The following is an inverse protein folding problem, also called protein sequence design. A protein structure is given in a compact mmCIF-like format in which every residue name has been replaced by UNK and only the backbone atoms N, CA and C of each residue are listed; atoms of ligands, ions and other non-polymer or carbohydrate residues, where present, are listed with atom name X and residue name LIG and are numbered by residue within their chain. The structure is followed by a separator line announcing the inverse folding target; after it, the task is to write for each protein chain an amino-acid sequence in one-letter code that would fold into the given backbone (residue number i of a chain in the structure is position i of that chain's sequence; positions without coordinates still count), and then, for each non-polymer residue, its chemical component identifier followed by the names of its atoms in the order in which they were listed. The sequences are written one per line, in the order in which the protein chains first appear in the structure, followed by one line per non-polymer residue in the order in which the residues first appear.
data_IF_928171257851
#
_entry.id   IF_928171257851
#
_cell.length_a   1.000
_cell.length_b   1.000
_cell.length_c   1.000
_cell.angle_alpha   90.00
_cell.angle_beta   90.00
_cell.angle_gamma   90.00
#
_symmetry.space_group_name_H-M   'P 1'
#
loop_
_entity.id
_entity.type
_entity.pdbx_description
1 polymer ?
#
# COMPACT_ATOMS: atom_id res chain seq x y z
N UNK A 1 16.82 17.23 -3.97
CA UNK A 1 15.33 16.44 -2.86
C UNK A 1 14.55 16.09 -3.91
N UNK A 2 14.13 14.84 -3.64
CA UNK A 2 12.59 14.91 -4.79
C UNK A 2 11.84 15.07 -3.60
N UNK A 3 10.16 15.98 -4.81
CA UNK A 3 9.48 16.16 -3.94
C UNK A 3 8.94 14.83 -3.24
N UNK A 4 7.96 15.04 -2.29
CA UNK A 4 6.84 13.93 -2.20
C UNK A 4 6.25 13.09 -3.20
N UNK A 5 5.89 11.86 -3.33
CA UNK A 5 5.05 11.62 -4.43
C UNK A 5 3.65 11.95 -4.56
N UNK A 6 2.87 11.78 -2.56
CA UNK A 6 1.73 12.12 -2.38
C UNK A 6 1.84 13.39 -1.59
N UNK A 7 0.85 14.41 -1.34
CA UNK A 7 0.45 15.27 -0.27
C UNK A 7 -0.73 14.35 0.39
N UNK A 8 -0.97 14.43 0.93
CA UNK A 8 -2.38 14.35 2.03
C UNK A 8 -2.65 15.37 2.77
N UNK A 9 -3.61 16.23 2.32
CA UNK A 9 -4.40 17.31 3.45
C UNK A 9 -5.68 16.91 3.95
N UNK A 10 -5.56 16.85 5.16
CA UNK A 10 -6.91 16.13 6.15
C UNK A 10 -7.39 17.68 6.46
N UNK A 11 -8.81 17.64 6.31
CA UNK A 11 -9.59 18.85 6.36
C UNK A 11 -10.64 18.88 7.68
N UNK A 12 -10.72 19.20 8.69
CA UNK A 12 -12.14 19.40 9.75
C UNK A 12 -12.25 20.42 10.39
N UNK A 13 -13.56 20.57 10.27
CA UNK A 13 -13.85 22.01 11.32
C UNK A 13 -13.06 22.28 13.01
N UNK A 14 -12.43 22.94 13.16
CA UNK A 14 -11.91 22.94 14.43
C UNK A 14 -12.58 22.61 15.86
N UNK A 15 -13.89 22.59 15.69
CA UNK A 15 -15.06 22.36 16.99
C UNK A 15 -15.57 20.67 16.52
N UNK A 16 -14.93 20.36 15.63
CA UNK A 16 -15.51 19.09 15.29
C UNK A 16 -14.24 17.76 16.45
N UNK A 17 -14.48 18.04 17.46
CA UNK A 17 -13.18 16.94 18.45
C UNK A 17 -12.79 15.42 17.61
N UNK A 18 -13.98 14.70 17.15
CA UNK A 18 -13.46 13.46 16.57
C UNK A 18 -12.70 14.00 15.14
N UNK A 19 -13.15 15.09 14.72
CA UNK A 19 -12.37 15.61 13.34
C UNK A 19 -10.69 15.30 13.04
N UNK A 20 -10.61 15.75 14.80
CA UNK A 20 -8.84 15.95 14.98
C UNK A 20 -8.29 14.56 15.61
N UNK A 21 -9.26 14.21 15.89
CA UNK A 21 -8.48 12.82 16.70
C UNK A 21 -8.53 11.57 15.16
N UNK A 22 -9.23 11.83 14.43
CA UNK A 22 -9.18 10.67 13.49
C UNK A 22 -8.15 11.40 11.96
N UNK A 23 -7.69 13.27 12.26
CA UNK A 23 -6.83 13.63 11.45
C UNK A 23 -5.03 12.87 12.19
N UNK A 24 -5.07 12.82 13.55
CA UNK A 24 -4.04 12.33 14.14
C UNK A 24 -3.78 10.73 13.69
N UNK A 25 -4.77 10.14 13.94
CA UNK A 25 -5.13 8.30 13.02
C UNK A 25 -4.12 8.01 11.94
N UNK A 26 -4.96 9.14 10.93
CA UNK A 26 -4.33 9.45 9.84
C UNK A 26 -2.46 9.65 9.47
N UNK A 27 -2.61 10.71 10.66
CA UNK A 27 -0.98 11.09 10.30
C UNK A 27 -0.04 10.35 10.89
N UNK A 28 -0.63 9.61 12.19
CA UNK A 28 -0.02 8.38 12.30
C UNK A 28 0.50 7.35 12.01
N UNK A 29 -0.27 6.96 10.75
CA UNK A 29 -0.77 5.45 10.00
C UNK A 29 0.61 5.88 9.00
N UNK A 30 0.72 7.45 8.47
CA UNK A 30 1.30 7.88 7.06
C UNK A 30 2.47 8.17 7.04
N UNK A 31 2.99 8.70 8.15
CA UNK A 31 4.10 9.60 8.85
C UNK A 31 5.20 9.05 10.03
N UNK A 32 4.12 8.89 11.13
CA UNK A 32 4.86 8.18 12.26
C UNK A 32 4.92 6.67 12.58
N UNK A 33 4.12 5.90 11.45
CA UNK A 33 3.78 4.17 11.94
C UNK A 33 4.85 4.00 11.53
N UNK A 34 5.33 2.83 11.26
CA UNK A 34 6.46 2.05 11.01
C UNK A 34 6.24 1.31 9.54
N UNK A 35 5.06 1.96 8.90
CA UNK A 35 4.47 1.17 7.63
C UNK A 35 5.53 1.90 6.75
N UNK A 36 4.99 3.50 6.89
CA UNK A 36 6.10 4.26 5.93
C UNK A 36 7.00 5.32 6.18
N UNK A 37 6.63 5.23 7.48
CA UNK A 37 8.39 5.98 7.91
C UNK A 37 9.29 5.95 7.52
N UNK A 38 10.05 4.56 6.56
CA UNK A 38 10.72 4.26 5.65
C UNK A 38 10.74 5.30 4.28
N UNK A 39 9.26 5.52 3.72
CA UNK A 39 9.56 5.77 2.66
C UNK A 39 10.13 7.44 2.02
N UNK A 40 10.90 7.21 2.58
CA UNK A 40 11.99 9.14 1.95
C UNK A 40 12.36 9.22 0.51
N UNK A 41 12.21 10.67 0.68
CA UNK A 41 12.55 11.33 -0.48
C UNK A 41 11.60 11.40 -1.23
N UNK A 42 9.85 11.05 -1.33
CA UNK A 42 8.96 10.16 -2.03
C UNK A 42 7.86 10.13 -1.98
N UNK A 43 8.02 9.84 -0.33
CA UNK A 43 6.76 9.11 0.63
C UNK A 43 5.59 9.94 0.40
N UNK A 44 4.88 9.80 1.43
CA UNK A 44 3.30 10.29 1.85
C UNK A 44 3.82 11.12 2.81
N UNK A 45 3.07 12.19 2.66
CA UNK A 45 3.22 13.82 3.52
C UNK A 45 1.79 13.93 4.15
N UNK A 46 1.66 14.21 5.22
CA UNK A 46 0.26 14.74 5.83
C UNK A 46 0.46 15.96 6.02
N UNK A 47 -0.91 16.84 5.76
CA UNK A 47 -1.12 18.56 6.14
C UNK A 47 -1.98 18.24 6.64
N UNK A 48 -2.11 18.85 8.07
CA UNK A 48 -3.76 19.77 8.41
C UNK A 48 -4.13 20.75 8.10
N UNK A 49 -5.51 20.67 7.76
CA UNK A 49 -6.28 22.08 7.34
C UNK A 49 -8.14 22.01 8.32
N UNK A 50 -7.22 23.00 9.44
CA UNK A 50 -8.31 22.61 10.00
C UNK A 50 -8.79 24.02 10.83
N UNK A 51 -7.66 24.54 10.67
CA UNK A 51 -8.12 26.46 11.36
C UNK A 51 -7.53 27.72 10.42
N UNK A 52 -8.41 28.78 10.74
CA UNK A 52 -8.20 29.90 9.39
C UNK A 52 -7.41 31.03 10.26
N UNK A 53 -6.53 32.04 10.12
CA UNK A 53 -5.93 32.70 10.80
C UNK A 53 -6.92 33.26 12.08
N UNK A 54 -8.18 33.54 11.39
CA UNK A 54 -8.51 34.45 12.47
C UNK A 54 -10.07 33.76 13.02
N UNK A 55 -9.53 32.48 13.15
CA UNK A 55 -10.21 31.79 13.98
C UNK A 55 -10.97 30.35 13.57
N UNK A 56 -11.82 29.90 14.34
CA UNK A 56 -12.79 28.51 13.51
C UNK A 56 -13.44 28.82 13.00
N UNK A 57 -14.32 30.26 12.81
CA UNK A 57 -15.33 30.53 11.71
C UNK A 57 -14.69 31.20 9.89
N UNK A 58 -13.20 31.00 10.11
CA UNK A 58 -12.64 31.30 8.65
C UNK A 58 -12.34 30.24 7.98
N UNK A 59 -12.35 29.66 7.00
CA UNK A 59 -11.53 28.65 5.99
C UNK A 59 -9.96 28.59 6.85
N UNK A 60 -9.56 27.43 6.46
CA UNK A 60 -7.91 27.23 6.47
C UNK A 60 -7.37 27.68 5.19
N UNK A 61 -6.02 27.41 5.14
CA UNK A 61 -4.95 27.93 3.83
C UNK A 61 -5.49 26.94 2.49
N UNK A 62 -5.62 27.66 1.46
CA UNK A 62 -6.21 26.86 0.34
C UNK A 62 -5.18 25.97 -0.21
N UNK A 63 -5.76 24.62 -0.67
CA UNK A 63 -5.02 23.73 -1.48
C UNK A 63 -4.90 24.13 -2.51
N UNK A 64 -3.05 23.18 -2.80
CA UNK A 64 -3.00 24.03 -3.95
C UNK A 64 -2.28 22.37 -5.22
N UNK A 65 -3.17 22.02 -6.10
CA UNK A 65 -2.56 20.70 -6.95
C UNK A 65 -1.42 20.92 -7.69
N UNK A 66 -1.26 22.99 -8.21
CA UNK A 66 -0.40 23.14 -9.08
C UNK A 66 0.63 23.61 -8.01
N UNK A 67 2.04 23.65 -7.49
CA UNK A 67 2.54 23.88 -7.01
C UNK A 67 2.67 25.01 -7.10
N UNK A 68 2.77 26.09 -6.11
CA UNK A 68 3.68 27.69 -6.57
C UNK A 68 4.36 26.61 -6.31
N UNK A 69 5.48 27.28 -7.04
CA UNK A 69 7.02 27.35 -6.46
C UNK A 69 7.28 28.59 -5.69
N UNK A 70 7.59 27.72 -3.91
CA UNK A 70 7.57 28.39 -3.34
C UNK A 70 8.68 29.34 -3.34
N UNK A 71 8.70 30.19 -2.49
CA UNK A 71 9.85 31.15 -2.31
C UNK A 71 11.12 30.48 -2.24
N UNK A 72 11.30 29.48 -1.79
CA UNK A 72 12.22 28.22 -1.90
C UNK A 72 12.43 27.27 -3.28
N UNK A 73 11.87 27.22 -4.64
CA UNK A 73 12.03 25.97 -5.49
C UNK A 73 12.00 25.20 -5.05
N UNK A 74 10.52 24.82 -3.95
CA UNK A 74 9.77 23.43 -3.73
C UNK A 74 9.05 23.09 -4.63
N UNK A 75 9.30 21.80 -5.28
CA UNK A 75 8.71 21.26 -6.18
C UNK A 75 7.33 20.26 -5.38
N UNK A 76 6.04 20.45 -6.29
CA UNK A 76 4.90 20.36 -5.61
C UNK A 76 4.98 18.68 -5.50
N UNK A 77 4.16 18.00 -4.58
CA UNK A 77 3.97 16.69 -4.97
C UNK A 77 3.32 16.24 -6.40
N UNK A 78 3.25 15.04 -6.86
CA UNK A 78 3.06 14.32 -8.24
C UNK A 78 1.71 14.40 -8.01
N UNK A 79 0.92 13.52 -6.57
CA UNK A 79 -0.24 13.52 -6.45
C UNK A 79 -0.78 14.72 -5.02
N UNK A 80 -2.03 15.11 -5.02
CA UNK A 80 -2.35 15.71 -3.60
C UNK A 80 -3.94 14.63 -3.61
N UNK A 81 -3.45 14.35 -2.53
CA UNK A 81 -5.42 13.58 -1.98
C UNK A 81 -5.92 14.71 -0.61
N UNK A 82 -7.09 14.98 -0.73
CA UNK A 82 -8.01 15.89 0.19
C UNK A 82 -8.50 14.79 0.45
N UNK A 83 -8.42 14.79 2.21
CA UNK A 83 -9.62 13.98 3.27
C UNK A 83 -10.13 14.71 3.68
N UNK A 84 -11.28 15.29 3.20
CA UNK A 84 -12.61 16.14 3.96
C UNK A 84 -12.85 15.28 5.50
N UNK A 85 -13.12 15.23 6.48
CA UNK A 85 -13.96 14.71 7.77
C UNK A 85 -14.57 15.89 8.08
N UNK A 86 -16.44 15.35 7.65
CA UNK A 86 -17.11 16.03 7.57
C UNK A 86 -18.43 15.67 8.33
N UNK A 87 -17.93 16.78 9.94
CA UNK A 87 -18.47 17.02 11.18
C UNK A 87 -19.90 17.92 11.12
N UNK A 88 -20.82 17.89 11.88
CA UNK A 88 -21.60 18.92 11.98
C UNK A 88 -21.58 20.10 11.52
N UNK A 89 -20.52 20.47 12.31
CA UNK A 89 -20.23 22.01 12.54
C UNK A 89 -19.64 22.69 10.89
N UNK A 90 -18.71 21.61 10.71
CA UNK A 90 -18.58 22.17 8.76
C UNK A 90 -19.73 22.41 8.54
N UNK A 91 -20.87 21.10 8.38
CA UNK A 91 -22.12 21.12 7.46
C UNK A 91 -22.77 22.49 7.88
N UNK A 92 -22.82 23.23 9.36
CA UNK A 92 -23.67 23.96 9.81
C UNK A 92 -22.88 25.35 9.24
N UNK A 93 -21.73 25.18 9.16
CA UNK A 93 -20.86 26.55 8.70
C UNK A 93 -20.91 26.36 6.92
N UNK A 94 -21.41 25.34 6.22
CA UNK A 94 -21.50 25.31 4.45
C UNK A 94 -22.48 25.39 4.02
N UNK A 95 -23.65 25.69 5.02
CA UNK A 95 -24.77 25.97 4.60
C UNK A 95 -25.37 27.32 4.27
N UNK A 96 -24.43 28.22 4.26
CA UNK A 96 -24.65 29.28 3.95
C UNK A 96 -23.46 29.81 2.66
N UNK A 97 -24.27 30.19 1.47
CA UNK A 97 -23.23 30.08 0.57
C UNK A 97 -22.13 30.64 0.69
N UNK A 98 -22.77 31.97 1.28
CA UNK A 98 -21.87 33.27 1.76
C UNK A 98 -20.20 33.24 2.84
N UNK A 99 -20.21 31.74 3.30
CA UNK A 99 -19.37 31.71 4.63
C UNK A 99 -17.71 31.31 3.84
N UNK A 100 -16.79 31.13 4.41
CA UNK A 100 -15.82 30.50 3.69
C UNK A 100 -15.39 29.25 4.08
N UNK A 101 -16.14 28.85 4.78
CA UNK A 101 -16.19 27.46 5.21
C UNK A 101 -17.16 26.60 3.39
N UNK A 102 -18.35 27.33 3.12
CA UNK A 102 -18.72 26.95 2.05
C UNK A 102 -17.75 26.92 0.76
N UNK A 103 -17.29 28.35 0.78
CA UNK A 103 -16.25 28.37 -0.59
C UNK A 103 -14.77 27.39 -0.56
N UNK A 104 -14.35 27.23 0.34
CA UNK A 104 -13.71 26.08 0.93
C UNK A 104 -13.68 24.88 0.26
N UNK A 105 -14.99 24.21 1.26
CA UNK A 105 -15.55 23.10 0.04
C UNK A 105 -15.76 22.68 -1.28
N UNK A 106 -16.26 24.33 -1.58
CA UNK A 106 -16.32 24.05 -3.24
C UNK A 106 -15.07 24.32 -4.44
N UNK A 107 -14.04 24.97 -3.17
CA UNK A 107 -13.02 25.12 -3.83
C UNK A 107 -11.91 23.53 -3.88
N UNK A 108 -12.00 22.86 -3.09
CA UNK A 108 -11.89 21.12 -2.59
C UNK A 108 -12.69 20.68 -3.89
N UNK A 109 -13.73 20.60 -4.53
CA UNK A 109 -14.29 19.65 -5.42
C UNK A 109 -13.52 20.55 -6.77
N UNK A 110 -14.04 21.52 -6.98
CA UNK A 110 -13.36 22.51 -7.96
C UNK A 110 -11.57 21.70 -8.38
N UNK A 111 -11.00 21.45 -7.30
CA UNK A 111 -9.17 21.31 -7.56
C UNK A 111 -9.39 19.91 -7.93
N UNK A 112 -10.23 19.15 -7.93
CA UNK A 112 -10.17 17.69 -7.83
C UNK A 112 -10.87 17.59 -9.80
N UNK A 113 -12.08 18.48 -10.42
CA UNK A 113 -12.26 18.97 -11.48
C UNK A 113 -11.45 19.65 -12.43
N UNK A 114 -10.79 20.38 -11.94
CA UNK A 114 -9.50 20.63 -12.71
C UNK A 114 -8.40 19.42 -12.76
N UNK A 115 -7.79 18.97 -12.24
CA UNK A 115 -6.95 17.68 -12.31
C UNK A 115 -6.83 16.24 -11.90
N UNK A 116 -8.41 15.48 -12.36
CA UNK A 116 -8.88 14.55 -11.89
C UNK A 116 -7.64 13.27 -11.46
N UNK A 117 -6.59 13.33 -12.53
CA UNK A 117 -5.50 12.54 -12.67
C UNK A 117 -4.74 12.64 -11.35
N UNK A 118 -4.48 13.77 -10.62
CA UNK A 118 -3.60 14.48 -9.92
C UNK A 118 -4.22 14.41 -8.45
N UNK A 119 -5.23 14.15 -8.55
CA UNK A 119 -5.96 15.24 -7.23
C UNK A 119 -7.28 14.49 -6.26
N UNK A 120 -7.23 13.64 -5.80
CA UNK A 120 -8.04 12.83 -4.84
C UNK A 120 -9.02 13.14 -4.08
N UNK A 121 -10.24 13.21 -4.13
CA UNK A 121 -10.91 13.42 -2.69
C UNK A 121 -11.47 12.71 -1.57
N UNK A 122 -11.54 12.56 -0.80
CA UNK A 122 -11.43 10.98 0.07
C UNK A 122 -12.82 11.56 1.39
N UNK A 123 -14.05 12.12 1.51
CA UNK A 123 -14.24 12.54 2.23
C UNK A 123 -15.12 11.16 3.39
N UNK A 124 -14.78 11.52 4.35
CA UNK A 124 -15.41 10.67 5.54
C UNK A 124 -16.44 11.46 6.44
N UNK A 125 -17.66 11.05 6.41
CA UNK A 125 -18.54 11.20 7.43
C UNK A 125 -18.35 10.76 8.73
N UNK A 126 -18.34 12.07 9.69
CA UNK A 126 -17.91 12.10 10.92
C UNK A 126 -19.60 11.09 12.06
N UNK A 127 -20.28 11.89 11.08
CA UNK A 127 -21.54 11.50 11.93
C UNK A 127 -22.72 11.53 10.76
N UNK A 128 -23.71 10.75 10.47
CA UNK A 128 -24.87 10.66 9.41
C UNK A 128 -25.60 12.00 9.48
N UNK A 129 -25.64 13.40 10.34
CA UNK A 129 -26.19 14.67 10.69
C UNK A 129 -25.20 15.58 9.67
N UNK A 130 -23.65 15.20 9.37
CA UNK A 130 -23.09 15.66 8.66
C UNK A 130 -23.19 16.02 6.74
N UNK A 131 -24.01 14.75 6.59
CA UNK A 131 -24.15 14.52 4.89
C UNK A 131 -25.60 14.27 4.47
N UNK A 132 -26.87 14.36 5.63
CA UNK A 132 -28.24 13.88 4.87
C UNK A 132 -28.61 15.27 4.95
N UNK A 133 -29.05 15.44 3.68
CA UNK A 133 -29.73 16.83 2.93
C UNK A 133 -28.91 18.23 3.90
N UNK A 134 -27.40 17.84 3.35
CA UNK A 134 -26.77 19.42 3.96
C UNK A 134 -26.49 19.67 2.30
N UNK A 135 -25.32 21.14 2.36
CA UNK A 135 -25.16 21.94 1.36
C UNK A 135 -23.85 20.68 1.26
N UNK A 136 -22.92 20.47 2.23
CA UNK A 136 -21.61 19.54 2.00
C UNK A 136 -22.06 17.59 1.27
N UNK A 137 -23.35 17.04 1.43
CA UNK A 137 -23.78 15.92 0.38
C UNK A 137 -23.66 16.84 -1.15
N UNK A 138 -24.22 17.73 -1.46
CA UNK A 138 -24.45 18.40 -2.83
C UNK A 138 -23.24 18.80 -3.58
N UNK A 139 -21.97 19.44 -2.52
CA UNK A 139 -20.87 19.84 -2.83
C UNK A 139 -19.94 18.19 -3.09
N UNK A 140 -20.12 17.54 -2.32
CA UNK A 140 -19.05 16.05 -2.29
C UNK A 140 -19.53 14.93 -2.18
N UNK A 141 -21.03 14.76 -2.16
CA UNK A 141 -21.44 13.36 -2.28
C UNK A 141 -21.29 12.73 -3.59
N UNK A 142 -21.04 13.42 -4.85
CA UNK A 142 -20.29 12.81 -6.09
C UNK A 142 -19.44 11.76 -6.00
N UNK A 143 -17.89 12.36 -4.98
CA UNK A 143 -17.39 11.31 -4.74
C UNK A 143 -17.66 10.00 -3.82
N UNK A 144 -16.66 9.22 -4.33
CA UNK A 144 -16.94 7.74 -3.43
C UNK A 144 -16.39 8.14 -1.62
N UNK A 145 -17.01 8.14 -0.72
CA UNK A 145 -16.72 8.10 1.28
C UNK A 145 -16.09 6.95 1.36
N UNK A 146 -15.00 7.21 2.19
CA UNK A 146 -14.10 6.30 2.61
C UNK A 146 -14.87 5.53 3.60
N UNK A 147 -14.59 4.44 4.54
CA UNK A 147 -15.20 3.66 5.52
C UNK A 147 -16.94 4.21 5.56
N UNK A 148 -17.41 4.37 4.06
CA UNK A 148 -18.88 4.70 4.31
C UNK A 148 -19.67 3.17 4.68
N UNK A 149 -19.04 1.86 4.80
CA UNK A 149 -19.94 0.57 5.37
C UNK A 149 -20.37 1.06 6.87
N UNK A 150 -21.15 -0.38 7.18
CA UNK A 150 -22.13 -0.60 8.62
C UNK A 150 -20.39 -0.34 9.14
N UNK A 151 -19.69 0.20 10.06
CA UNK A 151 -18.58 -0.27 10.90
C UNK A 151 -19.48 -0.89 12.40
N UNK A 152 -20.17 -1.41 12.44
CA UNK A 152 -20.87 -2.07 13.55
C UNK A 152 -21.16 -3.35 13.56
N UNK A 153 -21.25 -3.56 11.91
CA UNK A 153 -21.44 -5.11 11.28
C UNK A 153 -20.84 -6.10 11.47
N UNK A 154 -19.41 -5.92 12.17
CA UNK A 154 -18.44 -6.98 11.69
C UNK A 154 -17.46 -6.85 12.66
N UNK A 155 -17.18 -5.53 14.19
CA UNK A 155 -16.45 -5.61 14.85
C UNK A 155 -15.00 -4.96 14.64
N UNK A 156 -15.12 -4.30 13.43
CA UNK A 156 -14.30 -3.56 12.82
C UNK A 156 -13.95 -2.09 13.45
N UNK A 157 -12.46 -1.71 13.89
CA UNK A 157 -12.36 -0.30 14.49
C UNK A 157 -12.82 0.49 13.23
N UNK A 158 -13.05 1.82 13.42
CA UNK A 158 -13.66 2.42 12.56
C UNK A 158 -12.09 3.21 11.74
N UNK A 159 -10.94 3.54 12.44
CA UNK A 159 -10.18 4.43 12.24
C UNK A 159 -9.18 3.54 12.02
N UNK A 160 -8.88 1.98 11.91
CA UNK A 160 -8.59 0.69 11.36
C UNK A 160 -9.25 0.84 9.55
N UNK A 161 -10.32 0.57 9.94
CA UNK A 161 -10.93 1.00 8.56
C UNK A 161 -11.16 2.01 7.34
N UNK A 162 -11.14 3.42 7.85
CA UNK A 162 -10.82 4.44 7.22
C UNK A 162 -9.40 4.37 6.43
N UNK A 163 -8.18 4.28 7.54
CA UNK A 163 -7.18 4.06 7.05
C UNK A 163 -6.68 2.83 5.95
N UNK A 164 -7.44 1.79 6.14
CA UNK A 164 -7.15 0.90 5.10
C UNK A 164 -8.10 1.70 3.42
N UNK A 165 -9.19 1.78 3.68
CA UNK A 165 -10.38 2.74 2.31
C UNK A 165 -9.72 3.48 2.06
N UNK A 166 -8.77 4.63 2.53
CA UNK A 166 -8.08 5.55 1.77
C UNK A 166 -6.87 4.86 1.57
N UNK A 167 -5.59 4.01 1.79
CA UNK A 167 -4.49 3.54 1.27
C UNK A 167 -4.81 3.25 0.04
N UNK A 168 -6.15 2.70 -0.07
CA UNK A 168 -6.32 2.12 -1.20
C UNK A 168 -6.95 2.97 -2.23
N UNK A 169 -7.52 3.61 -1.74
CA UNK A 169 -7.78 5.08 -2.99
C UNK A 169 -6.50 5.95 -3.13
N UNK A 170 -5.17 6.36 -1.82
CA UNK A 170 -4.21 6.71 -2.68
C UNK A 170 -3.75 5.67 -3.60
N UNK A 171 -3.49 4.35 -3.53
CA UNK A 171 -2.96 3.34 -4.34
C UNK A 171 -3.22 3.54 -5.89
N UNK A 172 -4.95 3.49 -5.67
CA UNK A 172 -5.35 4.03 -6.83
C UNK A 172 -5.34 5.47 -7.70
N UNK A 173 -5.34 5.60 -6.88
CA UNK A 173 -4.70 7.44 -7.30
C UNK A 173 -3.05 7.58 -8.30
N UNK A 174 -2.50 6.90 -7.49
CA UNK A 174 -0.81 6.67 -7.65
C UNK A 174 -0.60 5.76 -9.00
N UNK A 175 -1.72 5.16 -9.07
CA UNK A 175 -1.39 3.52 -10.04
C UNK A 175 -3.07 3.23 -10.85
N UNK A 176 -3.79 4.35 -11.27
CA UNK A 176 -5.22 4.07 -11.85
C UNK A 176 -5.38 2.74 -12.83
N UNK A 177 -4.01 2.75 -13.46
CA UNK A 177 -4.44 1.46 -14.81
C UNK A 177 -4.03 0.23 -13.92
N UNK A 178 -3.22 0.15 -12.89
CA UNK A 178 -2.72 -1.21 -11.68
C UNK A 178 -3.96 -1.43 -11.20
N UNK A 179 -4.62 -0.26 -10.72
CA UNK A 179 -5.32 -0.54 -9.31
C UNK A 179 -6.54 -0.53 -9.60
N UNK A 180 -7.72 -0.74 -10.30
CA UNK A 180 -8.59 -0.69 -10.65
C UNK A 180 -9.78 -0.96 -9.24
N UNK A 181 -9.35 -2.01 -8.77
CA UNK A 181 -9.70 -2.75 -7.92
C UNK A 181 -8.75 -3.47 -7.26
N UNK A 182 -8.10 -3.57 -5.86
CA UNK A 182 -6.81 -3.92 -5.67
C UNK A 182 -7.65 -6.00 -5.11
N UNK A 183 -7.06 -6.88 -5.94
CA UNK A 183 -7.59 -7.94 -6.30
C UNK A 183 -6.73 -9.12 -4.35
N UNK A 184 -7.42 -9.02 -3.64
CA UNK A 184 -6.72 -10.47 -2.89
C UNK A 184 -6.98 -11.86 -3.03
N UNK A 185 -5.52 -12.18 -3.19
CA UNK A 185 -5.08 -13.79 -3.71
C UNK A 185 -4.75 -14.63 -2.41
N UNK A 186 -5.93 -15.25 -2.23
CA UNK A 186 -5.70 -16.24 -1.06
C UNK A 186 -4.84 -17.34 -1.82
N UNK A 187 -3.21 -17.73 -0.76
CA UNK A 187 -2.87 -18.85 -0.65
C UNK A 187 -3.31 -19.69 0.35
N UNK A 188 -3.47 -20.93 -0.04
CA UNK A 188 -3.90 -22.03 1.05
C UNK A 188 -3.29 -23.18 0.58
N UNK A 189 -2.78 -24.20 1.84
CA UNK A 189 -3.20 -26.11 1.56
C UNK A 189 -4.35 -26.28 1.62
N UNK A 190 -4.52 -27.12 0.58
CA UNK A 190 -5.64 -28.01 0.22
C UNK A 190 -5.29 -29.26 1.02
N UNK A 191 -4.51 -29.74 1.55
CA UNK A 191 -4.56 -30.84 2.78
C UNK A 191 -3.82 -30.07 4.08
N UNK A 192 -4.50 -31.45 5.14
CA UNK A 192 -3.67 -30.55 6.33
C UNK A 192 -3.34 -31.34 6.97
N UNK A 193 -2.68 -31.19 8.28
CA UNK A 193 -1.82 -32.37 9.56
C UNK A 193 -2.76 -33.00 9.87
N UNK A 194 -2.43 -33.98 10.73
CA UNK A 194 -3.83 -34.41 11.58
C UNK A 194 -4.11 -33.63 12.84
N UNK A 195 -5.59 -33.20 12.68
CA UNK A 195 -5.95 -31.61 13.59
C UNK A 195 -5.68 -30.81 12.96
N UNK A 196 -5.78 -29.99 12.00
CA UNK A 196 -5.90 -28.93 11.54
C UNK A 196 -7.12 -28.45 10.61
N UNK A 197 -7.44 -29.93 9.77
CA UNK A 197 -8.59 -29.67 8.70
C UNK A 197 -9.57 -28.78 8.71
N UNK A 198 -10.27 -28.99 10.05
CA UNK A 198 -11.34 -27.85 10.22
C UNK A 198 -11.29 -26.91 10.95
N UNK A 199 -10.03 -26.34 11.23
CA UNK A 199 -9.66 -25.32 11.44
C UNK A 199 -9.27 -24.68 10.75
N UNK A 200 -8.55 -25.24 9.96
CA UNK A 200 -7.78 -24.26 8.28
C UNK A 200 -8.83 -24.14 7.39
N UNK A 201 -9.90 -24.68 7.30
CA UNK A 201 -11.21 -24.67 5.93
C UNK A 201 -12.03 -23.26 7.16
N UNK A 202 -12.31 -23.33 8.29
CA UNK A 202 -12.64 -22.28 9.66
C UNK A 202 -12.13 -20.69 8.49
N UNK A 203 -10.59 -20.98 9.32
CA UNK A 203 -9.80 -19.79 8.72
C UNK A 203 -9.85 -19.51 7.12
N UNK A 204 -9.84 -20.13 6.28
CA UNK A 204 -10.36 -19.43 4.87
C UNK A 204 -11.54 -19.04 4.81
N UNK A 205 -12.45 -19.68 5.29
CA UNK A 205 -14.26 -19.01 5.34
C UNK A 205 -14.16 -17.68 5.87
N UNK A 206 -13.15 -17.70 7.34
CA UNK A 206 -13.45 -16.34 7.75
C UNK A 206 -12.42 -14.94 7.16
N UNK A 207 -11.33 -15.83 6.12
CA UNK A 207 -10.90 -14.32 5.48
C UNK A 207 -11.63 -14.15 4.47
N UNK A 208 -12.08 -15.51 3.88
CA UNK A 208 -13.15 -14.59 2.94
C UNK A 208 -14.31 -13.60 3.25
N UNK A 209 -14.60 -14.31 4.30
CA UNK A 209 -16.08 -13.16 4.61
C UNK A 209 -15.49 -11.69 5.21
N UNK A 210 -14.29 -11.31 5.54
CA UNK A 210 -13.69 -10.49 5.95
C UNK A 210 -13.73 -9.56 4.67
N UNK A 211 -12.91 -9.91 4.23
CA UNK A 211 -12.80 -9.45 2.39
C UNK A 211 -14.13 -9.37 1.92
N UNK A 212 -14.98 -10.18 1.95
CA UNK A 212 -16.67 -9.75 1.09
C UNK A 212 -16.65 -8.30 2.13
N UNK A 213 -16.44 -7.81 2.81
CA UNK A 213 -17.07 -7.18 3.68
C UNK A 213 -16.22 -6.25 4.22
N UNK A 214 -15.28 -6.04 2.88
CA UNK A 214 -14.15 -4.71 2.43
C UNK A 214 -14.72 -4.21 1.29
N UNK A 215 -14.19 -3.26 0.78
CA UNK A 215 -14.10 -2.85 -0.58
C UNK A 215 -13.05 -3.72 -1.66
N UNK A 216 -12.23 -4.55 -0.88
CA UNK A 216 -11.47 -5.43 -1.89
C UNK A 216 -11.75 -6.55 -2.39
N UNK A 217 -11.82 -6.54 -3.85
CA UNK A 217 -12.15 -7.79 -4.56
C UNK A 217 -11.34 -8.82 -4.23
N UNK A 218 -12.21 -9.94 -3.76
CA UNK A 218 -11.69 -11.49 -3.94
C UNK A 218 -11.21 -12.25 -5.29
N UNK A 219 -10.03 -12.57 -5.58
CA UNK A 219 -10.06 -13.63 -6.37
C UNK A 219 -9.20 -14.76 -5.49
N UNK A 220 -9.88 -16.34 -6.04
CA UNK A 220 -9.60 -17.09 -5.09
C UNK A 220 -8.61 -18.42 -6.03
N UNK A 221 -8.34 -18.73 -4.95
CA UNK A 221 -7.07 -20.91 -6.01
C UNK A 221 -7.80 -21.17 -6.92
N UNK A 222 -6.91 -22.07 -7.56
CA UNK A 222 -7.20 -23.02 -8.60
C UNK A 222 -8.15 -23.60 -8.88
N UNK A 223 -9.34 -23.18 -7.85
CA UNK A 223 -10.03 -23.97 -7.98
C UNK A 223 -11.72 -22.98 -9.01
N UNK A 224 -11.43 -21.74 -8.86
CA UNK A 224 -12.41 -20.75 -9.61
C UNK A 224 -11.59 -20.10 -11.26
N UNK A 225 -10.93 -21.24 -11.16
CA UNK A 225 -9.81 -21.09 -12.37
C UNK A 225 -11.23 -22.23 -13.88
N UNK A 226 -11.59 -21.82 -14.88
CA UNK A 226 -12.07 -22.83 -16.18
C UNK A 226 -10.87 -23.75 -15.57
N UNK A 227 -11.20 -25.04 -16.04
CA UNK A 227 -10.68 -26.00 -16.50
C UNK A 227 -10.37 -25.87 -17.87
N UNK A 228 -8.56 -26.07 -17.65
CA UNK A 228 -7.83 -25.75 -18.99
C UNK A 228 -6.88 -24.57 -18.91
N UNK A 229 -7.54 -23.98 -17.80
CA UNK A 229 -6.41 -22.43 -17.60
C UNK A 229 -5.21 -23.11 -17.11
N UNK A 230 -4.14 -22.45 -17.62
CA UNK A 230 -2.79 -21.97 -17.57
C UNK A 230 -2.42 -21.27 -15.69
N UNK A 231 -2.76 -21.86 -14.88
CA UNK A 231 -2.69 -20.66 -13.60
C UNK A 231 -1.59 -20.08 -13.07
N UNK A 232 -0.72 -20.39 -13.68
CA UNK A 232 1.24 -19.91 -13.48
C UNK A 232 0.92 -18.31 -14.96
N UNK A 233 -0.01 -19.17 -15.91
CA UNK A 233 -0.17 -17.02 -16.85
C UNK A 233 -1.04 -16.37 -15.89
N UNK A 234 -2.27 -17.02 -15.98
CA UNK A 234 -3.12 -16.53 -15.07
C UNK A 234 -2.97 -15.51 -13.59
N UNK A 235 -1.97 -16.01 -13.02
CA UNK A 235 -1.57 -15.52 -12.03
C UNK A 235 -0.38 -14.26 -11.89
N UNK A 236 0.72 -14.57 -12.95
CA UNK A 236 1.57 -13.62 -13.51
C UNK A 236 0.67 -12.35 -14.43
N UNK A 237 -0.47 -12.83 -15.31
CA UNK A 237 -1.30 -11.54 -15.90
C UNK A 237 -1.75 -10.70 -15.01
N UNK A 238 -2.31 -11.24 -13.46
CA UNK A 238 -2.98 -10.86 -12.65
C UNK A 238 -2.21 -10.03 -11.40
N UNK A 239 -0.82 -10.19 -11.72
CA UNK A 239 0.32 -10.12 -10.64
C UNK A 239 0.59 -8.64 -10.80
N UNK A 240 0.02 -7.67 -11.50
CA UNK A 240 -0.14 -5.87 -11.76
C UNK A 240 -1.02 -5.74 -10.48
N UNK A 241 -2.41 -6.04 -10.20
CA UNK A 241 -3.39 -5.82 -10.16
C UNK A 241 -4.15 -6.42 -8.86
N UNK A 242 -3.04 -7.28 -8.48
CA UNK A 242 -3.60 -8.31 -7.40
C UNK A 242 -2.29 -8.50 -6.49
N UNK A 243 -2.84 -8.54 -5.10
CA UNK A 243 -1.68 -8.84 -3.23
C UNK A 243 -1.82 -10.25 -3.23
N UNK A 244 -1.42 -10.57 -2.68
CA UNK A 244 -1.37 -12.23 -1.92
C UNK A 244 -1.37 -11.88 -0.54
N UNK A 245 -2.48 -13.10 -0.43
CA UNK A 245 -2.81 -13.31 1.22
C UNK A 245 -2.14 -14.92 1.35
N UNK A 246 -1.06 -14.79 1.83
CA UNK A 246 -0.71 -16.60 1.85
C UNK A 246 -1.09 -16.67 3.41
N UNK A 247 -1.75 -18.24 3.88
CA UNK A 247 -2.32 -18.87 5.02
C UNK A 247 -1.22 -19.51 5.08
N UNK A 248 -0.21 -19.52 6.21
CA UNK A 248 1.25 -20.52 6.64
C UNK A 248 0.57 -21.34 7.39
N UNK A 249 -0.26 -22.88 7.84
CA UNK A 249 -0.17 -23.75 8.31
C UNK A 249 0.55 -24.76 8.24
N UNK A 250 0.88 -25.72 9.20
CA UNK A 250 1.80 -26.64 9.31
C UNK A 250 2.21 -27.37 8.17
N UNK A 251 1.63 -27.43 6.85
CA UNK A 251 1.94 -28.17 5.68
C UNK A 251 1.94 -26.94 4.68
N UNK A 252 2.03 -25.52 5.09
CA UNK A 252 2.30 -24.81 3.47
C UNK A 252 3.53 -25.09 3.24
N UNK A 253 4.48 -24.32 4.33
CA UNK A 253 5.84 -24.84 3.40
C UNK A 253 6.36 -25.50 2.81
N UNK A 254 6.05 -26.44 2.97
CA UNK A 254 6.17 -28.38 2.30
C UNK A 254 5.60 -28.55 1.44
N UNK A 255 4.43 -27.77 0.79
CA UNK A 255 3.62 -27.90 -0.58
C UNK A 255 4.44 -26.87 -1.34
N UNK A 256 4.64 -28.00 -3.27
CA UNK A 256 5.24 -27.90 -3.98
C UNK A 256 4.64 -26.29 -4.29
N UNK A 257 3.08 -26.23 -4.73
CA UNK A 257 2.34 -25.46 -5.12
C UNK A 257 2.03 -23.83 -4.83
N UNK A 258 2.16 -24.50 -2.92
CA UNK A 258 2.34 -22.98 -2.24
C UNK A 258 3.81 -21.95 -2.40
N UNK A 259 4.94 -23.21 -2.52
CA UNK A 259 6.37 -22.64 -2.89
C UNK A 259 5.73 -21.91 -4.16
N UNK A 260 5.25 -22.81 -5.48
CA UNK A 260 5.13 -21.75 -6.87
C UNK A 260 4.94 -20.91 -6.52
N UNK A 261 3.79 -20.36 -5.75
CA UNK A 261 3.13 -19.40 -6.13
C UNK A 261 3.15 -17.90 -5.07
N UNK A 262 4.49 -18.28 -4.17
CA UNK A 262 5.33 -17.60 -3.66
C UNK A 262 6.60 -17.01 -4.37
N UNK A 263 6.54 -17.81 -5.09
CA UNK A 263 8.12 -17.99 -6.23
C UNK A 263 7.50 -16.89 -7.22
N UNK A 264 6.17 -17.21 -7.67
CA UNK A 264 5.54 -15.95 -8.79
C UNK A 264 5.42 -15.41 -8.61
N UNK A 265 4.90 -14.99 -7.36
CA UNK A 265 4.65 -13.28 -6.50
C UNK A 265 5.55 -12.68 -6.14
N UNK A 266 6.82 -13.15 -5.95
CA UNK A 266 7.70 -12.15 -5.29
C UNK A 266 8.80 -12.01 -6.89
N UNK A 267 8.84 -12.79 -7.60
CA UNK A 267 9.44 -12.68 -8.90
C UNK A 267 8.61 -11.63 -9.58
N UNK A 268 7.15 -11.68 -9.65
CA UNK A 268 6.75 -10.55 -10.56
C UNK A 268 6.36 -9.03 -9.41
N UNK A 269 7.25 -8.96 -8.57
CA UNK A 269 7.14 -8.02 -7.45
C UNK A 269 5.89 -7.56 -6.74
N UNK A 270 4.83 -9.10 -6.65
CA UNK A 270 3.76 -8.67 -6.02
C UNK A 270 3.60 -8.29 -5.07
N UNK A 271 2.98 -7.78 -4.28
CA UNK A 271 2.82 -8.17 -2.59
C UNK A 271 2.74 -9.25 -1.94
N UNK A 272 3.01 -9.47 -0.94
CA UNK A 272 2.68 -11.01 0.01
C UNK A 272 2.81 -10.45 1.09
N UNK A 273 1.70 -11.06 1.97
CA UNK A 273 1.57 -11.06 3.45
C UNK A 273 1.38 -12.34 3.50
N UNK A 274 2.09 -12.98 4.77
CA UNK A 274 1.87 -14.11 5.72
C UNK A 274 1.35 -14.46 6.69
N UNK A 275 0.40 -14.79 6.46
CA UNK A 275 -0.34 -15.16 7.74
C UNK A 275 -0.11 -16.49 8.27
N UNK A 276 0.58 -16.01 9.59
CA UNK A 276 1.07 -17.23 10.60
C UNK A 276 -0.16 -17.85 11.45
N UNK A 277 -0.50 -18.96 10.83
CA UNK A 277 -1.92 -20.10 11.63
C UNK A 277 -1.24 -21.26 11.99
N UNK A 278 0.12 -21.09 12.59
CA UNK A 278 0.90 -22.78 12.56
C UNK A 278 -0.16 -23.31 13.41
N UNK A 279 0.04 -24.29 13.90
CA UNK A 279 -1.01 -24.84 14.73
C UNK A 279 0.07 -25.95 16.10
N UNK A 280 0.73 -26.77 15.25
CA UNK A 280 1.32 -28.14 15.72
C UNK A 280 2.61 -27.66 15.67
N UNK A 281 3.44 -27.43 14.74
CA UNK A 281 4.20 -26.82 14.36
C UNK A 281 4.64 -27.05 13.05
N UNK A 282 5.60 -26.78 11.78
CA UNK A 282 6.25 -27.36 10.92
C UNK A 282 7.43 -28.03 10.75
N UNK A 283 7.32 -29.20 10.34
CA UNK A 283 8.68 -29.67 10.28
C UNK A 283 9.67 -29.19 9.41
N UNK A 284 9.25 -28.66 8.30
CA UNK A 284 10.58 -27.85 7.90
C UNK A 284 9.82 -26.87 7.07
N UNK A 285 10.63 -25.26 7.27
CA UNK A 285 10.95 -24.13 7.02
C UNK A 285 10.96 -23.94 5.44
N UNK A 286 10.37 -22.79 5.25
CA UNK A 286 11.06 -23.13 3.28
C UNK A 286 11.73 -21.48 2.91
N UNK A 287 12.46 -21.37 3.01
CA UNK A 287 13.60 -20.26 2.93
C UNK A 287 12.76 -19.07 1.81
N UNK A 288 11.94 -19.85 0.52
CA UNK A 288 10.84 -19.72 -0.35
C UNK A 288 9.80 -18.15 0.63
N UNK A 289 9.71 -18.89 1.62
CA UNK A 289 8.57 -17.88 2.59
C UNK A 289 9.20 -17.05 3.45
N UNK A 290 10.60 -16.63 3.41
CA UNK A 290 11.22 -15.25 3.77
C UNK A 290 11.12 -13.90 3.47
N UNK A 291 12.12 -12.96 4.22
CA UNK A 291 11.51 -11.71 3.77
C UNK A 291 10.34 -11.30 3.45
N UNK A 292 8.85 -11.35 3.68
CA UNK A 292 7.65 -11.40 3.45
C UNK A 292 6.53 -10.80 5.02
N UNK A 293 6.82 -9.37 4.37
CA UNK A 293 5.75 -8.89 6.28
C UNK A 293 4.77 -10.13 6.51
N UNK A 294 4.72 -10.24 7.79
CA UNK A 294 3.74 -11.38 8.92
C UNK A 294 3.01 -11.28 9.58
N UNK A 295 1.72 -11.66 9.95
CA UNK A 295 0.96 -11.35 10.70
C UNK A 295 0.51 -12.62 11.89
N UNK A 296 0.76 -12.99 13.05
CA UNK A 296 0.34 -13.96 13.27
C UNK A 296 -1.04 -14.14 13.41
N UNK A 297 -1.43 -15.41 13.43
CA UNK A 297 -3.29 -15.17 13.70
C UNK A 297 -3.80 -16.13 15.24
N UNK A 298 -4.26 -15.77 15.84
CA UNK A 298 -4.62 -16.38 16.97
C UNK A 298 -6.30 -17.23 17.77
N UNK A 299 -6.22 -17.96 18.01
CA UNK A 299 -7.70 -18.40 18.46
C UNK A 299 -7.42 -17.56 19.87
N UNK A 300 -9.13 -17.47 19.80
CA UNK A 300 -9.28 -16.99 21.50
C UNK A 300 -10.83 -17.99 21.31
N UNK A 301 -10.58 -18.73 22.38
CA UNK A 301 -12.40 -19.41 22.89
C UNK A 301 -12.42 -20.60 21.52
N UNK A 302 -11.46 -20.89 21.01
CA UNK A 302 -11.50 -21.98 20.25
C UNK A 302 -11.72 -21.31 18.90
N UNK A 303 -11.53 -20.27 18.45
CA UNK A 303 -12.22 -19.44 17.17
C UNK A 303 -10.94 -18.22 17.00
N UNK A 304 -10.78 -18.16 15.66
CA UNK A 304 -10.16 -17.56 15.06
C UNK A 304 -10.40 -16.12 15.33
N UNK A 305 -9.22 -15.22 15.54
CA UNK A 305 -9.42 -14.09 15.61
C UNK A 305 -9.57 -12.82 14.32
N UNK A 306 -11.25 -12.59 14.25
CA UNK A 306 -11.43 -11.36 12.87
C UNK A 306 -10.58 -10.88 12.86
N UNK A 307 -9.96 -10.08 14.28
CA UNK A 307 -9.23 -8.80 14.16
C UNK A 307 -8.01 -9.18 13.77
N UNK A 308 -7.21 -10.09 13.71
CA UNK A 308 -5.92 -10.85 12.74
C UNK A 308 -6.17 -11.00 10.96
N UNK A 309 -7.09 -10.62 11.09
CA UNK A 309 -7.33 -11.07 9.27
C UNK A 309 -7.60 -9.49 9.40
N UNK A 310 -8.52 -8.62 10.05
CA UNK A 310 -8.19 -7.23 9.08
C UNK A 310 -6.86 -6.62 9.49
N UNK A 311 -6.12 -6.67 10.90
CA UNK A 311 -4.59 -6.68 10.40
C UNK A 311 -3.85 -6.89 9.19
N UNK A 312 -3.67 -8.28 8.63
CA UNK A 312 -3.49 -8.69 7.89
C UNK A 312 -3.67 -7.81 6.50
N UNK A 313 -5.31 -8.08 6.30
CA UNK A 313 -5.13 -7.14 5.13
C UNK A 313 -5.50 -5.33 5.31
N UNK A 314 -5.17 -4.83 6.41
CA UNK A 314 -4.58 -3.46 6.22
C UNK A 314 -3.25 -3.75 6.08
N UNK A 315 -2.39 -4.57 6.24
CA UNK A 315 -0.87 -4.74 5.73
C UNK A 315 -0.96 -5.01 4.42
N UNK A 316 -1.36 -5.56 4.05
CA UNK A 316 -1.82 -6.05 2.52
C UNK A 316 -1.64 -4.78 1.53
N UNK A 317 -2.72 -3.93 2.09
CA UNK A 317 -3.10 -2.53 1.34
C UNK A 317 -2.26 -2.16 1.26
N UNK A 318 -1.57 -2.00 2.92
CA UNK A 318 -0.34 -0.88 2.86
C UNK A 318 0.86 -0.98 2.23
N UNK A 319 1.39 -2.44 1.67
CA UNK A 319 2.16 -2.74 0.25
C UNK A 319 1.75 -2.56 -0.40
N UNK A 320 0.67 -2.77 -0.96
CA UNK A 320 0.07 -2.01 -2.06
C UNK A 320 0.31 -0.50 -2.85
N UNK A 321 0.09 0.14 -1.38
CA UNK A 321 0.38 1.58 -1.53
C UNK A 321 1.80 1.73 -1.77
N UNK A 322 2.59 0.86 -1.07
CA UNK A 322 4.49 1.18 -1.17
C UNK A 322 4.72 0.78 -2.60
N UNK A 323 4.08 -0.55 -3.22
CA UNK A 323 4.92 -0.87 -4.40
C UNK A 323 4.34 0.33 -5.66
N UNK A 324 3.31 1.02 -5.23
CA UNK A 324 2.39 1.92 -6.31
C UNK A 324 3.28 3.01 -6.33
N UNK A 325 3.86 3.63 -5.02
CA UNK A 325 4.59 4.58 -5.15
C UNK A 325 6.54 4.23 -5.33
N UNK A 326 6.78 3.31 -5.13
CA UNK A 326 7.99 2.94 -5.73
C UNK A 326 7.81 2.81 -7.27
N UNK A 327 7.00 2.07 -7.97
CA UNK A 327 7.03 2.48 -9.45
C UNK A 327 6.68 3.60 -9.86
N UNK A 328 5.91 4.69 -9.12
CA UNK A 328 5.87 5.57 -9.66
C UNK A 328 7.07 6.49 -9.64
N UNK A 329 8.32 6.31 -8.31
CA UNK A 329 9.66 6.75 -8.23
C UNK A 329 10.22 6.46 -9.11
N UNK A 330 10.63 4.80 -9.53
CA UNK A 330 11.44 4.45 -10.30
C UNK A 330 10.95 5.46 -12.24
N UNK A 331 9.65 5.31 -12.44
CA UNK A 331 9.48 6.13 -13.40
C UNK A 331 9.82 7.68 -13.53
N UNK A 332 9.91 8.31 -13.13
CA UNK A 332 10.48 9.88 -12.42
C UNK A 332 11.85 9.34 -12.41
N UNK A 333 12.46 8.31 -11.53
CA UNK A 333 14.25 8.38 -11.99
C UNK A 333 14.57 8.18 -12.92
N UNK A 334 13.71 7.21 -13.96
CA UNK A 334 14.16 6.86 -15.34
C UNK A 334 14.45 7.82 -16.32
N UNK A 335 13.90 9.58 -16.18
CA UNK A 335 13.79 10.25 -16.72
C UNK A 335 15.42 10.95 -16.37
N UNK A 336 16.02 10.49 -15.57
CA UNK A 336 17.32 11.00 -14.84
C UNK A 336 18.64 9.75 -15.34
N UNK A 337 19.46 10.59 -16.54
CA UNK A 337 20.59 9.45 -16.97
C UNK A 337 21.62 9.20 -16.36
N UNK A 338 21.78 10.31 -15.45
CA UNK A 338 22.89 10.32 -14.52
C UNK A 338 22.72 9.16 -13.23
N UNK A 339 21.63 8.46 -13.46
CA UNK A 339 21.10 7.30 -12.20
C UNK A 339 21.36 5.50 -13.05
N UNK A 340 22.78 5.33 -13.43
CA UNK A 340 22.72 4.38 -13.88
C UNK A 340 22.65 3.30 -13.11
N UNK A 341 21.02 2.72 -12.80
CA UNK A 341 20.24 1.75 -12.37
C UNK A 341 20.01 0.61 -13.08
N UNK A 342 20.46 -1.00 -13.37
CA UNK A 342 20.67 -1.78 -13.92
C UNK A 342 19.34 -2.46 -13.75
N UNK A 343 18.66 -2.52 -11.96
CA UNK A 343 17.70 -3.31 -11.63
C UNK A 343 16.54 -2.42 -10.55
N UNK A 344 15.73 -2.12 -10.68
CA UNK A 344 14.86 -1.41 -10.01
C UNK A 344 13.90 -2.46 -9.31
N UNK A 345 14.26 -3.32 -8.09
CA UNK A 345 13.89 -4.63 -7.29
C UNK A 345 12.95 -3.97 -6.81
N UNK A 346 11.47 -4.73 -6.93
CA UNK A 346 10.43 -4.58 -6.28
C UNK A 346 10.40 -4.97 -4.96
N UNK A 347 11.32 -5.46 -3.93
CA UNK A 347 11.67 -5.69 -2.65
C UNK A 347 13.19 -5.59 -2.38
N UNK A 348 13.48 -5.47 -1.61
CA UNK A 348 14.88 -6.03 -1.30
C UNK A 348 15.20 -7.49 -1.98
N UNK A 349 16.75 -7.29 -2.34
CA UNK A 349 16.74 -8.66 -3.02
C UNK A 349 17.16 -9.81 -2.41
N UNK A 350 17.31 -10.70 -2.32
CA UNK A 350 17.28 -11.91 -1.83
C UNK A 350 17.62 -12.69 -2.71
N UNK A 351 18.47 -13.92 -2.49
CA UNK A 351 19.26 -14.82 -3.32
C UNK A 351 18.33 -15.62 -4.61
N UNK A 352 16.79 -15.96 -4.22
CA UNK A 352 16.13 -16.58 -5.28
C UNK A 352 15.70 -14.74 -6.71
N UNK A 353 15.24 -14.01 -5.80
CA UNK A 353 15.14 -13.00 -7.18
C UNK A 353 16.03 -11.90 -7.88
N UNK A 354 16.94 -12.26 -6.77
CA UNK A 354 18.19 -11.95 -7.70
C UNK A 354 18.90 -13.04 -8.59
N UNK A 355 19.31 -14.25 -8.55
CA UNK A 355 19.21 -15.28 -9.46
C UNK A 355 18.41 -14.95 -10.52
N UNK A 356 17.04 -14.85 -10.43
CA UNK A 356 15.98 -15.30 -12.02
C UNK A 356 16.26 -13.99 -12.41
N UNK A 357 16.77 -12.61 -11.64
CA UNK A 357 17.17 -10.65 -12.23
C UNK A 357 18.36 -11.27 -13.31
N UNK A 358 19.46 -11.89 -12.54
CA UNK A 358 20.85 -12.07 -13.76
C UNK A 358 20.61 -13.05 -14.61
N UNK A 359 19.70 -13.94 -14.62
CA UNK A 359 19.25 -14.57 -15.54
C UNK A 359 18.91 -14.11 -16.72
N UNK A 360 17.82 -13.43 -16.62
CA UNK A 360 17.32 -12.84 -17.25
C UNK A 360 18.12 -11.32 -17.60
N UNK A 361 18.90 -10.76 -17.19
CA UNK A 361 19.91 -9.53 -17.34
C UNK A 361 21.23 -9.98 -18.18
N UNK A 362 21.46 -11.46 -18.11
CA UNK A 362 22.49 -12.26 -19.36
C UNK A 362 21.82 -12.32 -20.09
N UNK A 363 20.39 -12.90 -20.44
CA UNK A 363 19.91 -13.10 -21.43
C UNK A 363 19.54 -11.90 -22.25
N UNK A 364 19.22 -10.93 -21.67
CA UNK A 364 19.25 -9.47 -22.94
C UNK A 364 20.65 -8.96 -22.68
N UNK A 365 21.39 -8.51 -22.45
CA UNK A 365 22.79 -7.63 -22.98
C UNK A 365 24.01 -8.73 -22.68
N UNK A 366 23.87 -9.98 -22.62
CA UNK A 366 25.20 -10.54 -23.23
C UNK A 366 26.12 -10.39 -21.67
N UNK A 367 27.05 -11.02 -21.66
CA UNK A 367 28.03 -11.20 -20.52
C UNK A 367 29.38 -10.03 -21.05
N UNK A 368 28.74 -8.46 -21.25
CA UNK A 368 29.33 -7.71 -21.80
C UNK A 368 29.99 -7.29 -20.64
N UNK A 369 31.44 -7.03 -20.59
CA UNK A 369 32.48 -7.00 -19.34
C UNK A 369 32.78 -5.35 -19.38
N UNK A 370 32.26 -4.55 -20.01
CA UNK A 370 32.83 -3.24 -20.09
C UNK A 370 32.45 -2.32 -18.74
N UNK A 371 31.19 -2.58 -17.99
CA UNK A 371 31.09 -1.95 -16.79
C UNK A 371 31.98 -3.17 -15.52
N UNK A 372 31.99 -2.23 -14.61
CA UNK A 372 32.97 -3.15 -13.03
C UNK A 372 32.09 -3.58 -12.00
N UNK A 373 30.98 -2.38 -12.26
CA UNK A 373 29.71 -3.16 -11.23
C UNK A 373 28.82 -2.18 -11.38
N UNK A 374 27.43 -3.18 -11.01
CA UNK A 374 26.05 -3.13 -11.65
C UNK A 374 25.14 -2.65 -10.55
N UNK A 375 24.14 -1.55 -10.81
CA UNK A 375 24.02 -0.63 -9.52
C UNK A 375 21.80 -1.52 -9.65
N UNK A 376 22.19 -1.59 -8.34
CA UNK A 376 20.55 -2.58 -8.33
C UNK A 376 19.69 -1.55 -6.88
N UNK A 377 18.55 -1.03 -7.10
CA UNK A 377 17.88 -0.37 -6.43
C UNK A 377 17.12 -1.18 -5.72
N UNK A 378 16.36 -0.70 -4.08
CA UNK A 378 15.26 -1.53 -3.89
C UNK A 378 14.36 -0.71 -2.86
N UNK A 379 13.40 -0.69 -2.73
CA UNK A 379 12.73 0.07 -1.35
C UNK A 379 13.38 -0.47 -0.42
N UNK A 380 12.93 1.08 1.00
CA UNK A 380 13.38 1.00 2.42
C UNK A 380 12.79 -0.17 3.12
N UNK A 381 13.41 -0.97 3.43
CA UNK A 381 14.45 -0.74 4.66
C UNK A 381 16.02 -0.86 3.78
N UNK A 382 16.88 -0.30 3.97
CA UNK A 382 18.07 -1.41 3.25
C UNK A 382 18.28 -2.34 4.06
N UNK A 383 19.19 -3.25 2.74
CA UNK A 383 19.54 -4.60 3.60
C UNK A 383 20.48 -4.23 5.05
N UNK A 384 20.50 -5.63 5.58
CA UNK A 384 21.30 -5.22 6.52
C UNK A 384 22.87 -5.50 6.26
N UNK A 385 24.36 -5.40 6.89
CA UNK A 385 25.42 -5.36 6.17
C UNK A 385 25.69 -6.62 5.58
N UNK A 386 25.23 -8.00 6.71
CA UNK A 386 25.80 -9.35 6.36
C UNK A 386 24.60 -10.20 5.13
N UNK A 387 23.33 -9.50 4.98
CA UNK A 387 22.58 -9.86 4.00
C UNK A 387 22.99 -9.48 2.69
N UNK A 388 23.27 -8.03 2.80
CA UNK A 388 24.10 -7.51 1.56
C UNK A 388 25.30 -8.22 1.14
N UNK A 389 26.33 -8.29 1.91
CA UNK A 389 27.48 -9.00 1.94
C UNK A 389 27.15 -10.61 1.01
N UNK A 390 26.48 -11.06 1.72
CA UNK A 390 26.12 -12.52 1.46
C UNK A 390 25.40 -12.38 -0.63
N UNK A 391 24.76 -11.42 -0.66
CA UNK A 391 24.15 -11.13 -1.68
C UNK A 391 25.23 -10.63 -3.11
N UNK A 392 26.21 -9.73 -1.99
CA UNK A 392 27.48 -9.60 -3.60
C UNK A 392 28.38 -10.61 -3.95
N UNK A 393 28.54 -11.81 -2.72
CA UNK A 393 29.68 -12.77 -2.90
C UNK A 393 28.62 -13.59 -3.58
N UNK A 394 27.45 -13.91 -3.63
CA UNK A 394 26.65 -14.75 -4.52
C UNK A 394 26.54 -14.40 -5.82
N UNK A 395 26.84 -12.85 -6.08
CA UNK A 395 26.66 -12.29 -7.67
C UNK A 395 28.00 -12.77 -8.11
N UNK A 396 28.89 -12.63 -7.40
CA UNK A 396 30.62 -12.53 -8.11
C UNK A 396 30.60 -14.18 -8.15
N UNK A 397 29.94 -15.17 -7.52
CA UNK A 397 29.85 -16.24 -7.49
C UNK A 397 29.06 -17.30 -9.40
N UNK A 398 28.40 -15.91 -9.78
CA UNK A 398 27.16 -16.38 -10.71
C UNK A 398 28.29 -16.14 -12.26
N UNK A 399 27.09 -16.20 -13.11
CA UNK A 399 27.73 -16.27 -14.61
C UNK A 399 27.69 -14.48 -14.65
N UNK A 400 27.00 -13.60 -14.27
CA UNK A 400 27.33 -12.16 -13.90
C UNK A 400 28.89 -12.10 -13.71
N UNK A 401 29.72 -12.07 -12.71
CA UNK A 401 31.21 -12.58 -12.58
C UNK A 401 31.34 -11.26 -11.75
N UNK A 402 30.45 -10.22 -11.30
CA UNK A 402 31.18 -8.70 -11.06
C UNK A 402 30.47 -8.78 -10.22
N UNK A 403 30.56 -7.47 -9.43
CA UNK A 403 29.93 -6.59 -7.99
C UNK A 403 28.70 -5.56 -8.46
N UNK A 404 28.18 -6.05 -7.38
CA UNK A 404 26.83 -5.52 -7.47
C UNK A 404 26.68 -4.37 -5.96
N UNK A 405 25.86 -3.33 -6.70
CA UNK A 405 26.25 -2.18 -5.32
C UNK A 405 24.70 -2.06 -5.22
N UNK A 406 24.16 -2.90 -4.19
CA UNK A 406 22.79 -2.70 -3.21
C UNK A 406 22.34 -1.84 -2.89
N UNK A 407 21.53 -0.90 -3.10
CA UNK A 407 20.93 -0.03 -2.34
C UNK A 407 19.67 0.60 -2.41
N UNK A 408 19.64 1.81 -0.70
CA UNK A 408 17.53 2.33 -1.67
C UNK A 408 18.28 3.43 -1.96
N UNK A 409 17.34 4.22 -2.59
CA UNK A 409 17.51 5.44 -3.09
C UNK A 409 17.81 6.54 -1.77
N UNK A 410 17.74 5.98 -0.41
CA UNK A 410 18.14 7.30 0.15
C UNK A 410 19.57 7.16 0.96
N UNK A 411 20.03 5.54 0.32
CA UNK A 411 21.46 5.57 0.84
C UNK A 411 22.36 6.22 -0.38
N UNK A 412 21.80 6.23 -2.00
CA UNK A 412 22.25 6.68 -3.14
C UNK A 412 22.43 8.31 -2.51
N UNK A 413 21.30 8.89 -2.29
CA UNK A 413 21.03 10.25 -1.85
C UNK A 413 22.15 10.51 -1.03
N UNK A 414 22.88 9.81 0.26
CA UNK A 414 23.88 10.14 1.25
C UNK A 414 25.34 10.17 0.20
N UNK A 415 25.09 9.16 -0.76
CA UNK A 415 26.56 9.04 -1.25
C UNK A 415 26.97 10.14 -2.45
N UNK A 416 26.14 10.93 -2.53
CA UNK A 416 26.11 11.69 -4.18
C UNK A 416 26.12 13.02 -3.41
N UNK A 417 26.19 13.63 -2.10
CA UNK A 417 26.44 14.37 -1.37
C UNK A 417 28.11 15.10 -1.04
#
# INVERSE_FOLDING_TARGET
MLPPIIEIFVVWHPDDDRGAQLAETIFDHFMTGPTFSGVIGGGVQVSFRSTGWEGAATAPRPIYAEGREGPNGIQPASFVAVVPLLGTEMAACAENEHTQWHGYVNAIRDLNQASPERVGVFPYALNAGATNETKLQELLGSFQFVAAGNPHSHGEDIASMLCRDLTQGLAQLVSPDEMDRLTAFISHTKRHSQGEGEDVDALVELVREVIRNTRLNEFFDANDLQPGTDWDQELRDKSGTSAMLALRTDLYSSREWCQREVVIAKTQGMPVIMMDAIGIGEERGSFLMDHVPRIAVRKADGRWQRQDVYRALNLLVDECLKRALWLHQRDLARERPDLDVAWWAPHAPEPLTLSRWIDGFLEEHGEDESKNSVRILHPDPPLGPEERDVLISYARSTRLGRDIDIMTPRQLATRGG
#
